data_IF_525444702750
#
_entry.id   IF_525444702750
#
_cell.length_a   1.000
_cell.length_b   1.000
_cell.length_c   1.000
_cell.angle_alpha   90.00
_cell.angle_beta   90.00
_cell.angle_gamma   90.00
#
_symmetry.space_group_name_H-M   'P 1'
#
loop_
_entity.id
_entity.type
_entity.pdbx_description
1 polymer ?
#
# COMPACT_ATOMS: atom_id res chain seq x y z
N UNK A 1 33.50 -3.26 5.62
CA UNK A 1 31.93 -3.59 5.63
C UNK A 1 31.28 -2.95 5.89
N UNK A 2 30.01 -2.11 5.44
CA UNK A 2 29.13 -1.49 5.84
C UNK A 2 28.42 -2.42 6.87
N UNK A 3 27.77 -2.21 7.72
CA UNK A 3 26.89 -3.09 8.79
C UNK A 3 25.80 -2.62 8.49
N UNK A 4 25.13 -3.41 7.73
CA UNK A 4 23.20 -3.56 7.91
C UNK A 4 22.99 -3.90 8.92
N UNK A 5 21.64 -3.22 9.07
CA UNK A 5 20.41 -3.83 9.99
C UNK A 5 19.40 -4.75 9.68
N UNK A 6 19.19 -5.37 10.30
CA UNK A 6 18.18 -6.26 10.01
C UNK A 6 16.82 -5.39 10.49
N UNK A 7 15.66 -4.54 9.49
CA UNK A 7 14.78 -4.24 10.18
C UNK A 7 13.88 -4.90 10.68
N UNK A 8 12.78 -4.75 11.47
CA UNK A 8 11.51 -5.26 12.24
C UNK A 8 10.72 -5.98 10.99
N UNK A 9 9.84 -6.50 11.55
CA UNK A 9 8.73 -7.36 10.60
C UNK A 9 7.73 -5.85 10.43
N UNK A 10 6.88 -5.28 11.27
CA UNK A 10 6.43 -4.36 11.36
C UNK A 10 6.63 -3.26 9.96
N UNK A 11 8.31 -2.41 10.48
CA UNK A 11 8.44 -1.84 9.46
C UNK A 11 8.45 -2.02 8.39
N UNK A 12 9.06 -3.34 8.11
CA UNK A 12 9.11 -4.04 6.35
C UNK A 12 7.53 -3.93 6.03
N UNK A 13 6.44 -4.49 6.74
CA UNK A 13 5.42 -4.38 6.00
C UNK A 13 4.70 -2.94 5.95
N UNK A 14 5.36 -1.72 6.60
CA UNK A 14 4.85 -0.70 6.40
C UNK A 14 5.46 0.08 5.40
N UNK A 15 6.28 -0.40 4.43
CA UNK A 15 7.79 -0.01 3.52
C UNK A 15 6.97 -0.93 2.17
N UNK A 16 6.64 -1.86 2.68
CA UNK A 16 5.51 -2.74 1.54
C UNK A 16 4.57 -2.22 0.88
N UNK A 17 4.09 -1.90 2.21
CA UNK A 17 2.26 -1.22 2.05
C UNK A 17 2.20 -0.10 0.78
N UNK A 18 3.40 0.88 1.53
CA UNK A 18 3.59 2.37 0.51
C UNK A 18 4.29 2.04 -0.85
N UNK A 19 5.24 0.97 -0.71
CA UNK A 19 5.90 0.79 -1.97
C UNK A 19 4.21 0.27 -2.98
N UNK A 20 3.21 -1.15 -2.55
CA UNK A 20 2.28 -1.46 -3.23
C UNK A 20 1.35 0.29 -3.88
N UNK A 21 0.92 0.68 -2.95
CA UNK A 21 0.13 1.80 -3.11
C UNK A 21 0.76 2.41 -4.06
N UNK A 22 2.00 3.24 -3.92
CA UNK A 22 2.35 3.67 -5.40
C UNK A 22 2.16 3.28 -6.56
N UNK A 23 2.85 1.45 -6.57
CA UNK A 23 3.36 0.78 -7.86
C UNK A 23 1.99 0.39 -8.47
N UNK A 24 0.65 0.31 -7.95
CA UNK A 24 -0.43 -0.52 -7.95
C UNK A 24 0.00 -2.13 -8.03
N UNK A 25 0.88 -2.40 -8.87
CA UNK A 25 1.31 -3.63 -9.41
C UNK A 25 3.19 -3.54 -9.74
N UNK A 26 3.46 -4.98 -9.20
CA UNK A 26 5.14 -5.01 -9.34
C UNK A 26 5.29 -6.37 -10.41
N UNK A 27 5.91 -6.01 -11.53
CA UNK A 27 6.58 -7.43 -12.37
C UNK A 27 7.46 -8.34 -11.83
N UNK A 28 7.94 -8.41 -10.72
CA UNK A 28 9.26 -8.96 -9.92
C UNK A 28 9.35 -8.91 -8.78
N UNK A 29 9.15 -10.27 -8.35
CA UNK A 29 9.91 -10.31 -6.71
C UNK A 29 11.27 -9.29 -6.85
N UNK A 30 12.05 -9.43 -7.32
CA UNK A 30 13.26 -8.44 -7.36
C UNK A 30 13.15 -7.10 -7.32
N UNK A 31 12.43 -6.41 -8.17
CA UNK A 31 11.70 -5.00 -8.16
C UNK A 31 11.48 -4.30 -7.14
N UNK A 32 10.12 -5.64 -6.16
CA UNK A 32 8.99 -5.23 -5.12
C UNK A 32 10.45 -5.24 -4.30
N UNK A 33 11.60 -6.22 -3.80
CA UNK A 33 12.06 -5.87 -2.84
C UNK A 33 13.23 -4.64 -3.13
N UNK A 34 13.79 -4.45 -4.31
CA UNK A 34 14.99 -3.33 -4.50
C UNK A 34 13.72 -1.86 -4.17
N UNK A 35 12.71 -1.60 -4.87
CA UNK A 35 11.81 -0.63 -3.62
C UNK A 35 11.45 -0.97 -2.48
N UNK A 36 11.36 -1.69 -1.89
CA UNK A 36 10.94 -2.07 -0.68
C UNK A 36 12.49 -1.23 0.31
N UNK A 37 13.47 -1.76 -0.16
CA UNK A 37 14.85 -1.77 0.14
C UNK A 37 15.32 -0.12 0.14
N UNK A 38 14.99 0.41 -1.08
CA UNK A 38 14.96 2.02 -1.25
C UNK A 38 13.88 3.19 -0.28
N UNK A 39 12.48 2.05 -0.31
CA UNK A 39 11.79 2.99 0.42
C UNK A 39 12.05 3.12 2.39
N UNK A 40 12.64 1.94 3.22
CA UNK A 40 13.24 1.44 4.35
C UNK A 40 14.51 2.50 4.68
N UNK A 41 15.43 2.94 3.48
CA UNK A 41 16.67 3.91 3.66
C UNK A 41 15.86 5.19 2.99
N UNK A 42 14.95 5.83 2.90
CA UNK A 42 14.48 6.96 2.90
C UNK A 42 14.58 8.22 3.49
N UNK A 43 14.57 8.12 4.59
CA UNK A 43 14.51 8.67 6.26
C UNK A 43 15.09 8.13 7.11
N UNK A 44 16.53 7.06 7.29
CA UNK A 44 17.20 6.62 7.97
C UNK A 44 18.58 6.88 7.94
N UNK A 45 19.31 7.12 8.51
CA UNK A 45 20.70 7.53 8.93
C UNK A 45 21.30 5.82 8.90
N UNK A 46 20.35 5.29 9.07
CA UNK A 46 21.15 3.71 9.39
C UNK A 46 20.84 2.69 8.58
N UNK A 47 21.55 2.19 7.81
CA UNK A 47 20.96 1.39 6.41
C UNK A 47 20.81 0.11 6.70
N UNK A 48 19.46 -0.20 6.27
CA UNK A 48 18.88 -1.57 6.16
C UNK A 48 18.80 -2.30 5.10
N UNK A 49 18.57 -3.49 5.44
CA UNK A 49 18.48 -4.79 4.14
C UNK A 49 17.65 -5.28 4.50
N UNK A 50 17.10 -5.86 3.24
CA UNK A 50 15.50 -7.25 3.58
C UNK A 50 15.76 -8.18 1.93
N UNK A 51 15.72 -9.23 2.73
CA UNK A 51 15.90 -10.83 1.60
C UNK A 51 15.11 -10.51 0.53
N UNK A 52 14.59 -11.03 -0.69
CA UNK A 52 13.38 -11.55 -1.21
C UNK A 52 12.14 -12.27 -0.95
N UNK A 53 13.31 -13.30 -0.22
CA UNK A 53 12.17 -14.11 0.68
C UNK A 53 11.14 -13.73 1.64
N UNK A 54 11.96 -12.84 2.72
CA UNK A 54 11.17 -12.36 3.60
C UNK A 54 10.46 -11.06 3.18
N UNK A 55 9.95 -10.64 2.26
CA UNK A 55 9.49 -9.39 1.14
C UNK A 55 8.39 -10.26 0.81
N UNK A 56 8.50 -11.44 0.61
CA UNK A 56 7.71 -12.24 -0.14
C UNK A 56 7.02 -12.85 0.53
N UNK A 57 7.36 -13.28 1.75
CA UNK A 57 6.96 -14.01 3.12
C UNK A 57 5.65 -13.03 3.51
N UNK A 58 6.48 -11.82 3.78
CA UNK A 58 5.09 -10.87 4.63
C UNK A 58 4.45 -10.24 3.45
N UNK A 59 4.43 -10.02 2.36
CA UNK A 59 3.38 -9.76 1.79
C UNK A 59 2.42 -10.78 1.42
N UNK A 60 2.61 -12.02 1.13
CA UNK A 60 1.77 -13.34 1.60
C UNK A 60 1.07 -13.28 3.03
N UNK A 61 2.12 -13.33 3.90
CA UNK A 61 1.54 -13.39 5.23
C UNK A 61 0.74 -12.57 5.85
N UNK A 62 0.23 -11.28 5.69
CA UNK A 62 -0.28 -10.35 6.00
C UNK A 62 -1.14 -10.44 4.90
N UNK A 63 -1.12 -10.56 3.55
CA UNK A 63 -2.18 -10.25 2.67
C UNK A 63 -2.02 -9.21 1.99
N UNK A 64 -1.07 -8.44 1.99
CA UNK A 64 -0.38 -6.89 1.30
C UNK A 64 -1.04 -6.87 0.18
N UNK A 65 -0.56 -7.72 -0.61
CA UNK A 65 -0.95 -8.03 -2.23
C UNK A 65 -1.64 -9.77 -3.25
N UNK A 66 -2.32 -9.35 -4.01
CA UNK A 66 -2.95 -10.37 -4.67
C UNK A 66 -0.98 -10.93 -5.19
N UNK A 67 -1.39 -12.64 -5.10
CA UNK A 67 0.48 -12.95 -5.63
C UNK A 67 -0.15 -13.44 -7.39
N UNK A 68 0.55 -13.24 -8.19
CA UNK A 68 -0.36 -14.31 -9.29
C UNK A 68 1.55 -14.49 -9.83
N UNK A 69 1.65 -15.89 -9.94
CA UNK A 69 2.93 -17.44 -10.19
C UNK A 69 2.57 -17.12 -11.40
N UNK A 70 3.98 -17.65 -11.85
CA UNK A 70 3.92 -18.23 -13.56
C UNK A 70 4.80 -19.40 -13.10
N UNK A 71 4.62 -20.10 -14.22
CA UNK A 71 5.46 -21.68 -13.92
C UNK A 71 6.11 -21.56 -14.93
N UNK A 72 7.45 -22.17 -14.47
CA UNK A 72 7.80 -23.27 -15.96
C UNK A 72 8.01 -24.78 -15.54
N UNK A 73 8.04 -25.29 -16.82
CA UNK A 73 7.81 -26.57 -16.74
C UNK A 73 8.73 -27.34 -15.98
N UNK A 74 8.65 -28.33 -15.43
CA UNK A 74 9.28 -29.31 -14.66
C UNK A 74 8.67 -30.79 -14.86
N UNK A 75 10.11 -31.40 -14.70
CA UNK A 75 9.92 -33.29 -14.52
C UNK A 75 10.12 -33.87 -13.09
N UNK A 76 10.43 -33.29 -11.94
CA UNK A 76 11.03 -33.21 -11.27
C UNK A 76 9.89 -33.57 -10.04
N UNK A 77 8.75 -34.10 -10.65
CA UNK A 77 7.94 -34.47 -9.93
C UNK A 77 7.01 -33.06 -8.63
N UNK A 78 6.09 -33.80 -7.85
CA UNK A 78 4.93 -32.56 -7.20
C UNK A 78 6.19 -32.12 -5.63
N UNK A 79 6.22 -30.97 -5.37
CA UNK A 79 6.96 -30.57 -4.04
C UNK A 79 6.36 -31.11 -3.07
N UNK A 80 6.81 -31.34 -1.41
CA UNK A 80 6.20 -31.49 -0.67
C UNK A 80 5.93 -30.52 -0.14
N UNK A 81 6.46 -29.09 0.34
CA UNK A 81 6.22 -27.95 0.49
C UNK A 81 6.23 -27.05 -0.54
N UNK A 82 5.48 -25.67 -0.17
CA UNK A 82 4.96 -24.85 -1.26
C UNK A 82 6.50 -23.99 -1.05
N UNK A 83 7.11 -24.01 -2.32
CA UNK A 83 8.42 -23.06 -2.38
C UNK A 83 8.19 -21.40 -2.83
N UNK A 84 7.02 -20.95 -2.41
CA UNK A 84 6.60 -19.74 -2.55
C UNK A 84 6.61 -19.30 -0.96
N UNK A 85 5.99 -19.84 -0.11
CA UNK A 85 5.83 -19.50 1.33
C UNK A 85 6.36 -20.37 2.01
N UNK A 86 6.48 -22.08 2.16
CA UNK A 86 7.08 -22.66 2.45
C UNK A 86 5.73 -23.09 3.59
N UNK A 87 4.54 -23.45 3.37
CA UNK A 87 3.69 -23.77 3.69
C UNK A 87 2.97 -25.47 3.21
N UNK A 88 2.63 -26.41 3.89
CA UNK A 88 2.14 -27.54 3.41
C UNK A 88 1.38 -27.36 1.99
N UNK A 89 1.41 -28.27 1.62
CA UNK A 89 0.48 -28.35 0.04
C UNK A 89 -0.79 -29.30 0.45
N UNK A 90 -1.78 -29.34 -0.42
CA UNK A 90 -3.03 -29.93 0.07
C UNK A 90 -2.72 -31.08 -1.50
N UNK A 91 -3.32 -32.19 -1.73
CA UNK A 91 -3.25 -32.65 -2.39
C UNK A 91 -4.15 -33.01 -3.34
N UNK A 92 -4.65 -32.86 -4.53
CA UNK A 92 -5.36 -33.19 -5.57
C UNK A 92 -5.86 -34.03 -6.22
N UNK A 93 -6.28 -35.38 -5.47
CA UNK A 93 -6.45 -36.58 -6.44
C UNK A 93 -7.44 -36.92 -7.20
N UNK A 94 -7.38 -37.76 -8.25
CA UNK A 94 -8.87 -38.33 -8.69
C UNK A 94 -8.55 -40.01 -8.87
N UNK A 95 -9.31 -40.49 -9.09
CA UNK A 95 -10.04 -41.99 -9.33
C UNK A 95 -8.97 -42.14 -10.68
N UNK A 96 -8.62 -43.50 -10.98
CA UNK A 96 -7.96 -43.96 -11.99
C UNK A 96 -8.73 -45.13 -12.89
N UNK A 97 -8.85 -45.39 -13.37
CA UNK A 97 -9.80 -46.64 -14.57
C UNK A 97 -10.06 -47.73 -13.92
N UNK A 98 -8.76 -48.05 -12.69
CA UNK A 98 -8.60 -49.31 -11.87
C UNK A 98 -9.27 -49.03 -10.60
N UNK A 99 -9.47 -48.27 -9.80
CA UNK A 99 -10.47 -47.98 -9.03
C UNK A 99 -9.23 -47.87 -8.23
N UNK A 100 -7.86 -47.04 -8.32
CA UNK A 100 -6.76 -46.18 -7.23
C UNK A 100 -7.16 -44.41 -7.79
N UNK A 101 -6.42 -44.46 -6.41
CA UNK A 101 -6.32 -43.36 -6.46
C UNK A 101 -4.79 -42.51 -6.93
N UNK A 102 -5.09 -41.25 -7.94
CA UNK A 102 -3.50 -40.94 -8.07
C UNK A 102 -3.31 -39.29 -8.21
N UNK A 103 -2.21 -38.26 -7.44
CA UNK A 103 -2.65 -37.65 -7.03
C UNK A 103 -1.82 -36.74 -8.74
N UNK A 104 -2.62 -35.45 -8.82
CA UNK A 104 -2.76 -34.86 -10.03
C UNK A 104 -2.25 -33.81 -9.64
N UNK A 105 -2.21 -33.18 -8.76
CA UNK A 105 -1.95 -31.41 -8.36
C UNK A 105 -1.71 -31.13 -7.60
N UNK A 106 -0.98 -30.58 -6.68
CA UNK A 106 -0.50 -30.23 -5.44
C UNK A 106 -0.97 -28.69 -5.29
N UNK A 107 -1.90 -27.80 -4.34
CA UNK A 107 -2.22 -26.70 -4.43
C UNK A 107 -1.37 -26.24 -2.98
N UNK A 108 -1.23 -24.95 -2.93
CA UNK A 108 -1.14 -24.01 -1.18
C UNK A 108 -2.44 -23.45 -1.33
N UNK A 109 -3.33 -23.25 -0.43
CA UNK A 109 -4.22 -22.71 0.09
C UNK A 109 -3.94 -21.39 0.61
N UNK A 110 -2.79 -20.96 1.01
CA UNK A 110 -2.26 -19.51 1.66
C UNK A 110 -1.70 -18.60 0.77
N UNK A 111 -0.89 -18.98 -0.29
CA UNK A 111 -0.38 -17.88 -1.66
C UNK A 111 -0.93 -18.66 -2.88
N UNK A 112 -1.67 -19.60 -3.14
CA UNK A 112 -2.25 -19.60 -4.07
C UNK A 112 -1.08 -20.77 -5.25
N UNK A 113 -0.06 -20.95 -5.07
CA UNK A 113 0.84 -21.54 -5.17
C UNK A 113 -0.07 -23.31 -5.91
N UNK A 114 0.21 -23.72 -7.35
CA UNK A 114 -0.22 -24.82 -7.74
C UNK A 114 0.89 -26.03 -8.58
N UNK A 115 1.11 -26.99 -8.41
CA UNK A 115 2.08 -27.62 -8.98
C UNK A 115 1.50 -28.64 -9.72
N UNK A 116 1.66 -29.18 -10.63
CA UNK A 116 1.03 -29.99 -11.48
C UNK A 116 2.08 -31.17 -11.89
N UNK A 117 2.42 -32.28 -12.59
CA UNK A 117 3.44 -32.93 -13.15
C UNK A 117 3.78 -32.81 -13.53
N UNK A 118 3.53 -31.70 -14.61
CA UNK A 118 4.04 -30.95 -16.16
C UNK A 118 4.88 -29.78 -15.26
N UNK A 119 3.93 -28.93 -14.48
CA UNK A 119 4.36 -27.33 -14.20
C UNK A 119 4.44 -27.70 -12.62
N UNK A 120 5.17 -27.08 -12.53
CA UNK A 120 5.78 -27.18 -10.50
C UNK A 120 6.97 -26.23 -10.26
N UNK A 121 7.75 -25.56 -11.39
CA UNK A 121 8.73 -24.13 -10.61
C UNK A 121 7.90 -22.99 -10.77
N UNK A 122 8.26 -22.30 -9.74
CA UNK A 122 8.03 -20.72 -9.93
C UNK A 122 8.74 -19.96 -10.85
N UNK A 123 8.09 -19.27 -11.73
CA UNK A 123 9.30 -18.50 -12.68
C UNK A 123 9.25 -16.86 -12.66
N UNK A 124 8.22 -16.18 -12.23
CA UNK A 124 7.94 -14.80 -12.03
C UNK A 124 7.02 -15.05 -10.81
N UNK A 125 6.90 -13.69 -10.35
CA UNK A 125 5.80 -13.39 -9.50
C UNK A 125 5.09 -12.11 -9.79
N UNK A 126 4.36 -11.69 -9.93
CA UNK A 126 3.48 -10.47 -9.90
C UNK A 126 2.36 -9.93 -8.81
N UNK A 127 2.84 -8.91 -8.07
CA UNK A 127 2.35 -8.67 -6.93
C UNK A 127 1.37 -7.27 -7.48
N UNK A 128 -0.14 -7.55 -6.84
CA UNK A 128 -1.25 -6.83 -7.60
C UNK A 128 -1.41 -5.89 -6.20
N UNK A 129 -1.89 -4.73 -5.70
CA UNK A 129 -2.38 -4.60 -4.49
C UNK A 129 -3.88 -5.10 -4.24
N UNK A 130 -3.79 -5.78 -3.32
CA UNK A 130 -5.34 -6.13 -3.10
C UNK A 130 -6.79 -4.65 -2.88
N UNK A 131 -7.62 -4.59 -3.81
CA UNK A 131 -8.70 -3.63 -3.52
C UNK A 131 -9.29 -3.20 -2.23
N UNK A 132 -9.62 -4.12 -1.39
CA UNK A 132 -9.62 -4.32 0.00
C UNK A 132 -8.74 -3.20 0.90
N UNK A 133 -7.33 -3.65 0.77
CA UNK A 133 -6.40 -2.81 0.99
C UNK A 133 -5.95 -1.67 0.72
N UNK A 134 -6.45 -1.20 -0.63
CA UNK A 134 -6.87 0.16 -1.30
C UNK A 134 -7.76 0.93 -0.68
N UNK A 135 -8.88 0.48 -0.14
CA UNK A 135 -10.17 0.77 0.52
C UNK A 135 -9.68 1.43 2.09
N UNK A 136 -9.15 0.63 2.82
CA UNK A 136 -8.56 0.39 4.13
C UNK A 136 -8.03 1.47 4.23
N UNK A 137 -7.05 1.72 3.65
CA UNK A 137 -5.86 2.93 3.37
C UNK A 137 -6.23 4.04 2.93
N UNK A 138 -7.33 4.21 1.84
CA UNK A 138 -8.10 5.24 1.94
C UNK A 138 -8.51 6.03 3.39
N UNK A 139 -9.55 4.66 3.97
CA UNK A 139 -10.20 5.36 5.20
C UNK A 139 -9.42 5.76 6.34
N UNK A 140 -8.27 4.98 6.16
CA UNK A 140 -7.17 5.09 7.39
C UNK A 140 -6.58 7.04 7.01
N UNK A 141 -6.39 7.03 5.20
CA UNK A 141 -6.08 8.66 5.16
C UNK A 141 -7.39 9.74 5.75
N UNK A 142 -8.29 9.34 5.03
CA UNK A 142 -9.87 10.17 5.75
C UNK A 142 -9.78 10.20 7.19
N UNK A 143 -9.77 9.21 7.82
CA UNK A 143 -9.91 9.84 9.78
C UNK A 143 -8.28 10.67 9.57
N UNK A 144 -7.35 10.35 9.65
CA UNK A 144 -6.08 11.34 9.52
C UNK A 144 -6.31 12.39 8.97
N UNK A 145 -7.40 13.11 8.23
CA UNK A 145 -7.32 14.41 7.49
C UNK A 145 -8.75 14.79 8.23
N UNK A 146 -9.55 14.00 8.65
CA UNK A 146 -10.63 14.65 9.77
C UNK A 146 -10.46 14.99 10.53
N UNK A 147 -9.51 14.18 11.73
CA UNK A 147 -8.77 14.36 12.66
C UNK A 147 -7.83 15.92 13.02
N UNK A 148 -7.15 16.41 11.41
CA UNK A 148 -6.55 17.13 11.56
C UNK A 148 -7.57 18.47 11.34
N UNK A 149 -8.11 18.53 10.91
CA UNK A 149 -9.48 19.63 10.44
C UNK A 149 -10.02 19.44 12.10
N UNK A 150 -10.42 18.41 12.53
CA UNK A 150 -10.88 18.68 14.10
C UNK A 150 -9.95 19.53 14.77
N UNK A 151 -8.71 18.91 14.80
CA UNK A 151 -7.53 20.09 15.72
C UNK A 151 -7.17 21.20 15.62
N UNK A 152 -7.72 21.54 13.99
CA UNK A 152 -7.40 23.06 13.30
C UNK A 152 -8.44 24.02 14.21
N UNK A 153 -9.95 23.60 13.92
CA UNK A 153 -10.87 23.83 14.80
C UNK A 153 -10.90 24.51 16.02
N UNK A 154 -10.58 23.27 16.68
CA UNK A 154 -10.05 23.27 18.55
C UNK A 154 -9.09 24.23 18.61
N UNK A 155 -8.12 24.33 18.25
CA UNK A 155 -7.21 25.77 17.99
C UNK A 155 -7.79 26.89 17.51
N UNK A 156 -8.81 27.01 17.01
CA UNK A 156 -9.89 28.50 16.12
C UNK A 156 -10.51 28.72 17.40
N UNK A 157 -11.22 27.96 17.97
CA UNK A 157 -11.78 28.22 19.18
C UNK A 157 -11.27 28.17 20.62
N UNK A 158 -9.80 27.86 20.87
CA UNK A 158 -9.31 28.54 21.82
C UNK A 158 -8.90 30.28 21.37
N UNK A 159 -8.03 30.15 20.00
CA UNK A 159 -7.46 31.66 19.53
C UNK A 159 -8.63 32.41 20.34
N UNK A 160 -9.87 32.01 19.49
CA UNK A 160 -11.22 33.41 19.81
C UNK A 160 -11.47 33.42 21.49
N UNK A 161 -11.53 32.65 22.17
CA UNK A 161 -12.00 32.55 23.61
C UNK A 161 -10.40 33.59 24.31
N UNK A 162 -9.63 32.95 23.97
CA UNK A 162 -8.68 34.08 25.05
C UNK A 162 -8.24 35.67 24.44
N UNK A 163 -9.17 36.05 23.17
CA UNK A 163 -8.73 37.03 22.39
C UNK A 163 -10.25 38.24 22.53
N UNK A 164 -11.08 37.75 23.32
CA UNK A 164 -12.37 38.44 23.02
C UNK A 164 -11.60 39.56 24.43
N UNK A 165 -12.10 40.92 24.34
CA UNK A 165 -11.62 41.93 24.40
C UNK A 165 -10.34 42.23 24.74
N UNK A 166 -9.45 41.60 23.56
CA UNK A 166 -7.97 41.86 23.63
C UNK A 166 -7.79 43.15 22.87
N UNK A 167 -6.79 43.79 22.65
CA UNK A 167 -6.54 44.44 21.61
C UNK A 167 -5.62 43.75 20.29
N UNK A 168 -5.19 42.46 20.40
CA UNK A 168 -4.89 41.81 19.25
C UNK A 168 -6.25 41.48 18.72
N UNK A 169 -7.05 41.43 18.99
CA UNK A 169 -8.58 40.72 18.26
C UNK A 169 -8.72 40.72 16.96
N UNK A 170 -8.09 41.99 16.41
CA UNK A 170 -8.21 41.73 14.78
C UNK A 170 -7.37 41.00 14.22
N UNK A 171 -6.37 40.85 14.58
CA UNK A 171 -5.08 39.54 14.33
C UNK A 171 -5.34 38.82 14.49
N UNK A 172 -5.56 38.22 15.46
CA UNK A 172 -6.10 36.97 15.57
C UNK A 172 -7.67 36.43 14.73
N UNK A 173 -8.71 37.44 14.70
CA UNK A 173 -9.72 36.72 14.36
C UNK A 173 -9.08 36.88 12.16
N UNK A 174 -8.07 37.58 11.98
CA UNK A 174 -7.31 37.53 10.75
C UNK A 174 -6.53 36.07 11.17
N UNK A 175 -6.33 35.66 11.83
CA UNK A 175 -5.48 34.53 12.14
C UNK A 175 -6.74 32.85 12.32
N UNK A 176 -7.25 33.26 12.89
CA UNK A 176 -8.23 31.76 12.52
C UNK A 176 -9.61 32.03 10.93
N UNK A 177 -9.47 33.42 10.78
CA UNK A 177 -10.09 33.12 9.28
C UNK A 177 -8.99 32.29 8.24
N UNK A 178 -7.63 32.38 8.29
CA UNK A 178 -6.45 31.26 7.24
C UNK A 178 -6.51 30.57 7.81
N UNK A 179 -6.81 29.87 8.97
CA UNK A 179 -6.86 28.89 9.51
C UNK A 179 -7.81 28.18 9.61
N UNK A 180 -9.20 28.55 9.31
CA UNK A 180 -10.68 27.73 8.85
C UNK A 180 -10.49 27.74 7.50
N UNK A 181 -9.68 28.75 6.26
CA UNK A 181 -9.58 28.79 5.25
C UNK A 181 -8.97 27.58 4.58
N UNK A 182 -7.48 26.98 5.63
CA UNK A 182 -7.05 26.07 5.65
C UNK A 182 -8.26 24.44 5.72
N UNK A 183 -8.81 24.61 6.67
CA UNK A 183 -9.31 23.45 6.86
C UNK A 183 -10.02 23.21 6.06
N UNK A 184 -11.31 24.15 5.67
CA UNK A 184 -12.88 24.44 5.26
C UNK A 184 -12.93 24.68 3.78
N UNK A 185 -11.56 25.41 3.34
CA UNK A 185 -11.63 26.40 1.97
C UNK A 185 -12.27 25.16 0.48
N UNK A 186 -13.50 25.89 -0.14
CA UNK A 186 -13.71 25.62 -0.72
C UNK A 186 -13.60 25.54 -2.11
N UNK A 187 -12.56 26.70 -2.10
CA UNK A 187 -11.92 27.48 -3.15
C UNK A 187 -10.23 27.43 -3.40
N UNK A 188 -9.54 27.12 -2.15
CA UNK A 188 -8.49 26.46 -1.91
C UNK A 188 -8.15 24.71 -2.52
N UNK A 189 -7.22 24.27 -3.55
CA UNK A 189 -7.27 22.81 -3.99
C UNK A 189 -6.26 22.69 -2.11
N UNK A 190 -5.46 23.25 -1.69
CA UNK A 190 -4.93 22.39 -0.36
C UNK A 190 -5.39 22.53 0.62
N UNK A 191 -7.13 23.00 0.84
CA UNK A 191 -7.62 22.91 2.04
C UNK A 191 -7.87 21.35 2.18
N UNK A 192 -7.58 21.39 3.88
CA UNK A 192 -8.31 19.98 4.36
C UNK A 192 -9.22 19.16 3.87
N UNK A 193 -10.53 19.87 3.37
CA UNK A 193 -11.63 19.82 3.02
C UNK A 193 -11.82 19.39 1.43
N UNK A 194 -10.65 19.64 1.11
CA UNK A 194 -10.76 19.39 -0.64
C UNK A 194 -10.15 18.35 -0.50
N UNK A 195 -8.81 18.01 0.11
CA UNK A 195 -8.04 16.91 0.45
C UNK A 195 -8.80 15.43 0.33
N UNK A 196 -9.59 15.96 1.36
CA UNK A 196 -10.95 14.64 2.00
C UNK A 196 -11.46 14.44 0.90
N UNK A 197 -12.18 15.34 0.39
CA UNK A 197 -12.98 14.70 -1.30
C UNK A 197 -12.22 14.40 -2.15
N UNK A 198 -11.09 14.24 -2.12
CA UNK A 198 -10.10 14.25 -3.06
C UNK A 198 -9.99 12.36 -3.24
N UNK A 199 -9.69 11.90 -1.87
CA UNK A 199 -9.58 10.67 -1.22
C UNK A 199 -10.88 10.27 -1.62
N UNK A 200 -11.91 10.46 -0.91
CA UNK A 200 -12.98 9.89 -0.80
C UNK A 200 -14.06 9.89 -2.37
N UNK A 201 -13.51 10.61 -3.82
CA UNK A 201 -13.80 10.16 -4.82
C UNK A 201 -12.89 9.40 -5.44
N UNK A 202 -12.23 8.61 -5.03
CA UNK A 202 -10.34 8.42 -5.60
C UNK A 202 -10.26 9.12 -7.15
N UNK A 203 -10.85 10.03 -7.73
CA UNK A 203 -10.01 10.95 -9.00
C UNK A 203 -8.59 11.07 -8.35
N UNK A 204 -8.09 11.00 -9.69
CA UNK A 204 -6.99 10.57 -9.91
C UNK A 204 -5.94 11.95 -9.00
N UNK A 205 -4.60 12.09 -9.49
CA UNK A 205 -3.81 12.94 -8.63
C UNK A 205 -4.47 14.44 -8.65
N UNK A 206 -4.54 15.15 -7.25
CA UNK A 206 -5.19 16.02 -7.40
C UNK A 206 -4.75 17.45 -7.96
N UNK A 207 -5.76 18.09 -8.03
CA UNK A 207 -5.47 19.39 -9.01
C UNK A 207 -4.20 20.30 -8.20
N UNK A 208 -4.02 20.49 -7.21
CA UNK A 208 -2.72 20.79 -6.35
C UNK A 208 -1.60 19.92 -6.33
N UNK A 209 -1.42 18.71 -6.77
CA UNK A 209 -0.35 17.86 -6.90
C UNK A 209 0.19 18.22 -9.01
N UNK A 210 -0.90 19.07 -9.11
CA UNK A 210 -0.43 19.28 -10.93
C UNK A 210 -0.19 21.07 -10.60
N UNK A 211 0.94 21.49 -10.41
CA UNK A 211 1.54 22.89 -10.55
C UNK A 211 0.85 23.40 -11.97
N UNK A 212 0.53 22.79 -13.43
CA UNK A 212 0.29 23.10 -14.29
C UNK A 212 -1.43 23.11 -14.46
N UNK A 213 -2.05 22.48 -13.70
CA UNK A 213 -3.48 22.27 -13.98
C UNK A 213 -4.19 23.64 -13.14
N UNK A 214 -5.05 24.30 -14.03
CA UNK A 214 -5.76 25.35 -13.84
C UNK A 214 -7.49 24.38 -12.81
N UNK A 215 -7.60 25.00 -11.85
CA UNK A 215 -8.64 24.36 -10.78
C UNK A 215 -10.26 24.62 -12.06
N UNK A 216 -9.89 25.41 -13.18
CA UNK A 216 -11.60 25.61 -13.63
C UNK A 216 -10.99 24.86 -15.05
N UNK A 217 -9.79 23.72 -15.21
CA UNK A 217 -9.87 22.80 -16.10
C UNK A 217 -8.93 21.32 -16.23
N UNK A 218 -9.49 21.10 -14.45
CA UNK A 218 -9.13 19.71 -13.91
C UNK A 218 -9.31 18.52 -14.85
N UNK A 219 -10.42 18.70 -15.76
CA UNK A 219 -10.81 17.58 -16.50
C UNK A 219 -10.35 17.45 -17.39
N UNK A 220 -9.57 18.49 -18.14
CA UNK A 220 -9.18 18.20 -19.63
C UNK A 220 -8.43 17.23 -19.64
N UNK A 221 -8.30 16.22 -20.49
CA UNK A 221 -7.31 15.14 -20.32
C UNK A 221 -5.95 15.29 -21.69
N UNK A 222 -6.41 16.33 -22.14
CA UNK A 222 -5.52 17.46 -23.37
C UNK A 222 -4.15 17.79 -22.29
N UNK A 223 -2.99 17.64 -22.01
CA UNK A 223 -2.20 18.53 -22.30
C UNK A 223 -1.19 17.62 -21.50
#
# INVERSE_FOLDING_TARGET
MEVYHIPDDELVVDAISVVLLKSKSVESQRELTELVNLELNRNTDVPYKVSEYRVRKLTIDRGLAALEIDYRRSYSGLPETCPVCGRGLESITNSTLEGGTAVIMKKCDHCGYKASARESIPSKYTFNIKARRVSELQDMKLDRLNRAKVHIGMACDIIESLIDGHVLAHDARSTVSKLREIADGKDDPGSIGNMIRSVEKNEGEPAWCRPLASVKNSDRKDI
#
